data_IF_182793523537
#
_entry.id   IF_182793523537
#
_cell.length_a   1.000
_cell.length_b   1.000
_cell.length_c   1.000
_cell.angle_alpha   90.00
_cell.angle_beta   90.00
_cell.angle_gamma   90.00
#
_symmetry.space_group_name_H-M   'P 1'
#
loop_
_entity.id
_entity.type
_entity.pdbx_description
1 polymer ?
#
# COMPACT_ATOMS: atom_id res chain seq x y z
N UNK A 1 6.55 26.26 40.74
CA UNK A 1 6.26 26.15 39.06
C UNK A 1 6.09 24.64 38.72
N UNK A 2 4.77 24.56 38.16
CA UNK A 2 4.04 23.24 37.53
C UNK A 2 5.10 22.92 36.17
N UNK A 3 5.21 21.39 36.52
CA UNK A 3 5.92 21.52 34.63
C UNK A 3 5.23 21.30 33.69
N UNK A 4 5.92 22.09 32.35
CA UNK A 4 5.15 22.03 31.40
C UNK A 4 4.86 20.43 30.77
N UNK A 5 3.35 20.05 31.07
CA UNK A 5 3.03 19.05 29.82
C UNK A 5 3.73 19.35 28.44
N UNK A 6 4.55 18.49 28.36
CA UNK A 6 5.07 18.80 26.61
C UNK A 6 3.29 18.57 26.35
N UNK A 7 2.94 19.35 25.53
CA UNK A 7 1.45 19.09 24.25
C UNK A 7 2.08 17.65 23.17
N UNK A 8 1.83 16.32 23.41
CA UNK A 8 1.75 15.63 22.59
C UNK A 8 1.80 15.93 20.74
N UNK A 9 2.46 16.26 19.61
CA UNK A 9 1.72 16.62 18.68
C UNK A 9 0.56 15.54 18.34
N UNK A 10 -0.17 15.95 17.46
CA UNK A 10 -0.88 14.65 16.62
C UNK A 10 -0.54 13.66 15.86
N UNK A 11 0.99 13.79 15.21
CA UNK A 11 1.37 12.98 14.66
C UNK A 11 1.84 12.34 15.31
N UNK A 12 2.80 12.37 16.80
CA UNK A 12 3.02 11.29 17.38
C UNK A 12 2.11 10.56 17.99
N UNK A 13 0.60 11.27 18.57
CA UNK A 13 -0.55 10.16 18.20
C UNK A 13 -1.16 9.13 17.67
N UNK A 14 -0.92 9.92 16.37
CA UNK A 14 -1.61 9.04 15.20
C UNK A 14 -0.42 7.89 15.09
N UNK A 15 0.58 8.41 15.32
CA UNK A 15 2.19 7.03 15.04
C UNK A 15 1.61 6.05 16.37
N UNK A 16 1.77 6.54 17.58
CA UNK A 16 1.43 6.03 18.36
C UNK A 16 0.25 4.77 18.55
N UNK A 17 -1.25 5.34 17.50
CA UNK A 17 -2.31 4.71 17.60
C UNK A 17 -1.52 3.62 16.49
N UNK A 18 -1.22 3.54 15.46
CA UNK A 18 -0.54 2.94 14.42
C UNK A 18 0.18 1.52 14.99
N UNK A 19 1.20 1.95 15.55
CA UNK A 19 1.65 1.01 16.54
C UNK A 19 0.84 0.07 16.76
N UNK A 20 -0.14 0.21 17.37
CA UNK A 20 -0.51 -0.57 18.65
C UNK A 20 -1.64 -1.82 17.75
N UNK A 21 -2.04 -1.19 16.24
CA UNK A 21 -2.97 -2.10 15.55
C UNK A 21 -2.43 -3.22 15.21
N UNK A 22 -2.62 -4.51 14.76
CA UNK A 22 -2.21 -5.54 14.56
C UNK A 22 -2.53 -5.88 13.40
N UNK A 23 -1.45 -6.35 12.77
CA UNK A 23 -1.60 -7.19 10.72
C UNK A 23 -2.34 -8.30 11.22
N UNK A 24 -3.34 -9.06 11.49
CA UNK A 24 -3.80 -10.36 11.05
C UNK A 24 -4.66 -10.61 9.75
N UNK A 25 -4.90 -12.02 10.05
CA UNK A 25 -5.60 -12.54 8.95
C UNK A 25 -7.55 -12.02 8.83
N UNK A 26 -7.74 -11.60 9.88
CA UNK A 26 -9.12 -11.96 9.90
C UNK A 26 -10.10 -11.22 8.85
N UNK A 27 -9.52 -10.20 8.21
CA UNK A 27 -10.13 -9.76 7.06
C UNK A 27 -10.63 -10.77 6.02
N UNK A 28 -9.39 -11.92 5.61
CA UNK A 28 -8.85 -13.09 4.91
C UNK A 28 -10.30 -13.98 5.06
N UNK A 29 -9.52 -14.40 6.20
CA UNK A 29 -10.91 -15.25 7.17
C UNK A 29 -12.01 -15.04 7.00
N UNK A 30 -12.96 -13.66 7.20
CA UNK A 30 -13.97 -13.52 7.02
C UNK A 30 -14.34 -13.65 5.72
N UNK A 31 -13.53 -13.13 4.27
CA UNK A 31 -13.77 -13.22 2.88
C UNK A 31 -13.51 -14.80 2.79
N UNK A 32 -13.38 -15.53 3.42
CA UNK A 32 -13.30 -17.21 3.11
C UNK A 32 -14.24 -18.02 3.52
N UNK A 33 -14.68 -17.54 5.07
CA UNK A 33 -16.16 -17.81 5.56
C UNK A 33 -17.29 -17.26 4.53
N UNK A 34 -17.21 -16.66 3.93
CA UNK A 34 -18.03 -15.91 2.87
C UNK A 34 -17.70 -16.51 1.59
N UNK A 35 -16.81 -17.98 1.50
CA UNK A 35 -17.81 -18.20 0.11
C UNK A 35 -16.12 -18.01 -0.94
N UNK A 36 -15.61 -16.61 -0.46
CA UNK A 36 -14.07 -16.39 -1.46
C UNK A 36 -12.86 -17.23 -1.43
N UNK A 37 -12.65 -17.48 -2.64
CA UNK A 37 -11.26 -18.36 -2.91
C UNK A 37 -9.83 -17.64 -2.84
N UNK A 38 -10.34 -16.52 -3.97
CA UNK A 38 -8.92 -15.57 -4.24
C UNK A 38 -9.26 -14.29 -3.73
N UNK A 39 -8.84 -14.05 -2.88
CA UNK A 39 -8.87 -12.94 -1.62
C UNK A 39 -7.84 -11.68 -1.89
N UNK A 40 -7.77 -10.81 -2.89
CA UNK A 40 -6.27 -9.83 -2.73
C UNK A 40 -6.57 -8.85 -1.90
N UNK A 41 -5.06 -8.08 -1.69
CA UNK A 41 -5.43 -7.05 -0.81
C UNK A 41 -5.00 -5.55 -1.83
N UNK A 42 -5.33 -4.42 -1.78
CA UNK A 42 -5.39 -3.82 -2.42
C UNK A 42 -4.68 -2.35 -1.85
N UNK A 43 -3.55 -1.75 -2.43
CA UNK A 43 -2.94 -0.74 -1.77
C UNK A 43 -2.54 0.20 -2.60
N UNK A 44 -2.23 1.91 -2.63
CA UNK A 44 -1.45 2.84 -3.10
C UNK A 44 -0.27 3.28 -2.28
N UNK A 45 0.58 3.75 -3.17
CA UNK A 45 1.41 4.70 -2.37
C UNK A 45 1.84 5.92 -3.43
N UNK A 46 2.23 7.48 -2.76
CA UNK A 46 2.58 8.39 -3.93
C UNK A 46 0.91 9.44 -3.42
N UNK A 47 0.33 9.14 -3.08
CA UNK A 47 -0.82 10.18 -3.05
C UNK A 47 -0.78 11.48 -1.83
N UNK A 48 0.42 11.35 -1.13
CA UNK A 48 0.52 12.48 -0.42
C UNK A 48 2.39 13.02 -0.84
N UNK A 49 3.06 13.06 -2.31
CA UNK A 49 3.97 12.74 -2.81
C UNK A 49 3.61 14.42 -3.23
N UNK A 50 4.43 15.52 -3.14
CA UNK A 50 4.41 16.36 -4.21
C UNK A 50 4.57 16.14 -5.94
N UNK A 51 5.29 14.91 -5.62
CA UNK A 51 6.23 14.62 -7.13
C UNK A 51 6.13 13.01 -7.20
N UNK A 52 5.88 12.68 -8.55
CA UNK A 52 5.92 11.44 -9.24
C UNK A 52 4.10 11.12 -8.90
N UNK A 53 4.52 9.65 -9.75
CA UNK A 53 3.22 8.89 -9.48
C UNK A 53 2.72 8.54 -8.50
N UNK A 54 0.89 8.27 -8.45
CA UNK A 54 0.61 7.21 -7.40
C UNK A 54 1.08 5.82 -8.06
N UNK A 55 0.91 4.97 -7.58
CA UNK A 55 2.02 3.67 -7.62
C UNK A 55 0.31 2.74 -7.19
N UNK A 56 -0.10 1.71 -7.45
CA UNK A 56 -0.91 0.62 -6.46
C UNK A 56 -0.71 -0.65 -6.61
N UNK A 57 -0.53 -1.11 -5.95
CA UNK A 57 -0.26 -3.31 -6.22
C UNK A 57 -1.89 -3.82 -5.95
N UNK A 58 -1.87 -5.33 -6.42
CA UNK A 58 -2.79 -6.11 -5.99
C UNK A 58 -2.08 -7.15 -6.04
N UNK A 59 -2.14 -7.98 -4.92
CA UNK A 59 -1.66 -9.32 -4.39
C UNK A 59 -2.75 -9.89 -3.56
N UNK A 60 -2.53 -11.41 -4.40
CA UNK A 60 -3.34 -12.79 -3.71
C UNK A 60 -2.19 -13.90 -3.26
N UNK A 61 -2.29 -13.82 -2.14
CA UNK A 61 -1.16 -14.51 -1.06
C UNK A 61 -1.78 -15.93 -1.25
N UNK A 62 -0.75 -17.13 -0.92
CA UNK A 62 -0.87 -18.12 -1.01
C UNK A 62 -1.68 -18.88 0.87
N UNK A 63 -2.94 -19.34 0.38
CA UNK A 63 -3.52 -19.98 1.76
C UNK A 63 -2.75 -20.33 2.61
N UNK A 64 -2.72 -19.95 3.86
CA UNK A 64 -2.24 -21.10 5.02
C UNK A 64 -0.56 -20.82 4.83
N UNK A 65 0.01 -19.97 4.31
CA UNK A 65 1.47 -19.33 4.18
C UNK A 65 1.50 -18.09 5.30
N UNK A 66 2.00 -18.08 6.17
CA UNK A 66 2.55 -16.70 6.73
C UNK A 66 4.01 -16.39 6.61
N UNK A 67 3.82 -15.06 5.97
CA UNK A 67 5.02 -14.02 6.13
C UNK A 67 4.91 -13.20 7.21
N UNK A 68 5.89 -13.63 8.32
CA UNK A 68 5.96 -12.36 8.95
C UNK A 68 6.49 -11.66 9.28
N UNK A 69 6.41 -10.20 9.87
CA UNK A 69 6.66 -9.06 9.41
C UNK A 69 5.95 -8.31 9.03
N UNK A 70 4.65 -8.56 8.72
CA UNK A 70 4.40 -7.39 7.57
C UNK A 70 3.11 -6.83 8.52
N UNK A 71 3.01 -5.49 7.99
CA UNK A 71 2.60 -4.44 8.49
C UNK A 71 2.67 -3.42 8.00
N UNK A 72 1.99 -2.16 8.17
CA UNK A 72 2.07 -0.50 7.18
C UNK A 72 3.88 -0.67 6.67
N UNK A 73 3.61 -0.26 5.79
CA UNK A 73 4.82 -0.04 5.31
C UNK A 73 6.05 0.91 5.51
N UNK A 74 5.29 1.94 5.71
CA UNK A 74 5.89 3.29 6.45
C UNK A 74 6.28 3.16 7.06
N UNK A 75 6.44 1.87 8.32
CA UNK A 75 6.68 1.37 9.64
C UNK A 75 8.05 0.79 9.36
N UNK A 76 8.16 0.16 8.10
CA UNK A 76 9.26 -0.91 7.84
C UNK A 76 10.23 -0.05 7.12
N UNK A 77 11.72 -0.71 7.85
CA UNK A 77 12.98 0.04 7.16
C UNK A 77 13.13 -0.28 5.67
N UNK A 78 13.65 0.25 4.99
CA UNK A 78 13.96 0.23 3.17
C UNK A 78 14.54 -1.54 3.20
N UNK A 79 15.49 -1.54 3.89
CA UNK A 79 16.17 -2.99 4.14
C UNK A 79 14.92 -3.96 4.10
N UNK A 80 14.64 -3.93 5.33
CA UNK A 80 13.62 -4.94 5.59
C UNK A 80 12.68 -5.33 4.75
N UNK A 81 11.78 -3.89 3.91
CA UNK A 81 10.79 -3.78 3.12
C UNK A 81 10.78 -4.46 1.78
N UNK A 82 12.37 -4.74 1.70
CA UNK A 82 12.92 -5.35 0.52
C UNK A 82 12.90 -6.99 -0.18
N UNK A 83 13.32 -7.20 1.82
CA UNK A 83 13.33 -8.68 2.02
C UNK A 83 11.82 -9.50 2.23
N UNK A 84 11.06 -8.45 2.86
CA UNK A 84 9.30 -8.74 2.46
C UNK A 84 8.74 -8.97 1.30
N UNK A 85 9.28 -7.87 -0.10
CA UNK A 85 8.95 -8.06 -0.73
C UNK A 85 9.09 -8.92 -2.05
N UNK A 86 10.68 -9.51 -1.61
CA UNK A 86 10.88 -10.58 -2.08
C UNK A 86 9.67 -11.70 -1.62
N UNK A 87 10.11 -12.27 -0.24
CA UNK A 87 9.12 -13.47 0.00
C UNK A 87 7.68 -13.20 -0.13
N UNK A 88 7.40 -11.78 -0.48
CA UNK A 88 5.91 -11.99 -0.91
C UNK A 88 5.40 -11.80 -2.05
N UNK A 89 6.66 -11.83 -2.76
CA UNK A 89 7.30 -12.48 -4.58
C UNK A 89 7.04 -13.70 -4.60
N UNK A 90 7.74 -14.70 -4.12
CA UNK A 90 7.67 -15.87 -3.79
C UNK A 90 6.79 -16.60 -3.69
N UNK A 91 5.35 -16.17 -2.42
CA UNK A 91 4.41 -16.50 -1.44
C UNK A 91 3.19 -16.01 -1.70
N UNK A 92 2.94 -15.86 -3.37
CA UNK A 92 1.62 -15.28 -4.13
C UNK A 92 1.51 -15.72 -5.28
N UNK A 93 0.15 -16.03 -5.56
CA UNK A 93 -0.74 -16.50 -6.45
C UNK A 93 -0.90 -15.64 -7.15
N UNK A 94 -0.88 -14.41 -7.32
CA UNK A 94 -0.88 -13.37 -8.21
C UNK A 94 -0.33 -12.44 -7.61
N UNK A 95 0.38 -11.32 -8.33
CA UNK A 95 0.77 -9.81 -8.16
C UNK A 95 0.69 -8.76 -9.51
N UNK A 96 0.12 -7.89 -9.43
CA UNK A 96 -0.01 -6.84 -10.93
C UNK A 96 -0.28 -5.71 -9.66
N UNK A 97 0.78 -4.42 -10.73
CA UNK A 97 0.90 -3.77 -10.16
C UNK A 97 0.45 -2.30 -10.87
N UNK A 98 -0.01 -1.04 -11.01
CA UNK A 98 -0.54 -0.28 -11.54
C UNK A 98 0.06 1.07 -11.49
N UNK A 99 0.63 2.09 -12.10
CA UNK A 99 0.84 3.56 -11.78
C UNK A 99 -0.25 4.85 -12.63
N UNK A 100 -0.32 5.98 -11.99
CA UNK A 100 -0.95 6.33 -12.88
C UNK A 100 0.22 8.24 -12.69
N UNK A 101 0.52 8.76 -13.96
CA UNK A 101 1.48 9.40 -14.01
C UNK A 101 0.91 10.92 -13.52
N UNK A 102 1.87 11.94 -13.03
CA UNK A 102 1.33 12.98 -12.58
C UNK A 102 0.41 13.95 -14.19
N UNK A 103 0.88 13.98 -14.90
CA UNK A 103 -0.14 14.30 -16.13
C UNK A 103 -1.44 14.08 -16.13
N UNK A 104 -1.81 12.74 -15.69
CA UNK A 104 -2.91 12.23 -15.20
C UNK A 104 -3.40 12.84 -14.04
N UNK A 105 -3.00 12.69 -13.02
CA UNK A 105 -3.32 13.17 -11.92
C UNK A 105 -3.81 14.37 -12.17
N UNK A 106 -2.82 15.56 -12.59
CA UNK A 106 -3.18 16.61 -12.76
C UNK A 106 -4.65 17.08 -13.68
N UNK A 107 -5.21 15.66 -14.23
CA UNK A 107 -6.58 16.24 -14.89
C UNK A 107 -7.70 15.70 -13.82
N UNK A 108 -7.29 14.80 -13.40
CA UNK A 108 -8.83 13.74 -12.59
C UNK A 108 -8.13 13.92 -11.20
N UNK A 109 -7.42 14.69 -10.33
CA UNK A 109 -7.18 14.63 -8.86
C UNK A 109 -6.48 13.43 -8.55
N UNK A 110 -5.73 13.42 -6.96
CA UNK A 110 -5.09 12.52 -6.58
C UNK A 110 -6.25 11.77 -6.26
N UNK A 111 -7.30 11.90 -5.95
CA UNK A 111 -8.34 10.74 -5.26
C UNK A 111 -8.54 10.05 -6.21
N UNK A 112 -9.03 10.22 -7.72
CA UNK A 112 -9.41 9.93 -8.83
C UNK A 112 -7.92 8.89 -9.54
N UNK A 113 -7.20 9.36 -9.20
CA UNK A 113 -6.02 9.01 -9.66
C UNK A 113 -5.38 7.26 -9.01
N UNK A 114 -5.70 7.86 -7.52
CA UNK A 114 -5.84 6.59 -6.65
C UNK A 114 -6.60 5.70 -7.10
N UNK A 115 -7.71 5.83 -7.28
CA UNK A 115 -8.65 4.79 -7.71
C UNK A 115 -8.34 4.17 -8.97
N UNK A 116 -8.13 5.13 -10.05
CA UNK A 116 -7.52 4.57 -11.63
C UNK A 116 -6.37 3.79 -11.40
N UNK A 117 -5.38 3.62 -10.67
CA UNK A 117 -4.19 3.07 -10.09
C UNK A 117 -4.67 1.90 -9.51
N UNK A 118 -5.46 1.68 -8.08
CA UNK A 118 -6.05 0.01 -7.74
C UNK A 118 -6.99 -0.53 -8.46
N UNK A 119 -7.82 0.09 -9.47
CA UNK A 119 -8.56 -0.57 -10.55
C UNK A 119 -7.53 -1.12 -11.40
N UNK A 120 -6.78 -0.46 -12.16
CA UNK A 120 -6.08 -1.34 -13.29
C UNK A 120 -4.83 -2.14 -12.30
N UNK A 121 -5.11 -1.99 -11.30
CA UNK A 121 -3.84 -2.73 -10.68
C UNK A 121 -4.51 -4.58 -10.54
N UNK A 122 -5.68 -3.75 -10.14
CA UNK A 122 -6.98 -5.24 -10.07
C UNK A 122 -7.58 -6.22 -11.62
N UNK A 123 -7.52 -5.25 -12.35
CA UNK A 123 -7.70 -5.50 -13.85
C UNK A 123 -6.83 -6.82 -14.37
N UNK A 124 -5.16 -6.43 -14.13
CA UNK A 124 -4.41 -6.85 -14.47
C UNK A 124 -3.94 -8.01 -13.36
N UNK A 125 -4.31 -8.28 -12.78
CA UNK A 125 -4.12 -9.04 -11.35
C UNK A 125 -4.13 -10.75 -12.05
N UNK A 126 -3.57 -11.88 -12.75
CA UNK A 126 -4.13 -13.07 -12.42
C UNK A 126 -3.17 -13.99 -11.52
N UNK A 127 -4.21 -14.86 -11.22
CA UNK A 127 -5.72 -15.52 -11.41
C UNK A 127 -6.72 -14.26 -10.63
N UNK A 128 -7.92 -14.17 -11.79
CA UNK A 128 -8.68 -13.01 -11.34
C UNK A 128 -9.42 -13.26 -9.70
N UNK A 129 -9.02 -11.95 -8.70
CA UNK A 129 -9.63 -12.24 -7.85
C UNK A 129 -11.44 -12.35 -7.69
N UNK A 130 -12.10 -13.16 -6.81
CA UNK A 130 -13.34 -13.09 -6.23
C UNK A 130 -13.59 -12.69 -4.76
N UNK A 131 -12.96 -11.90 -3.86
CA UNK A 131 -12.85 -10.56 -3.31
C UNK A 131 -11.77 -9.80 -3.07
N UNK A 132 -12.25 -8.32 -2.81
CA UNK A 132 -11.08 -7.81 -2.43
C UNK A 132 -11.19 -6.92 -1.01
N UNK A 133 -9.69 -7.12 -0.77
CA UNK A 133 -10.08 -6.17 0.96
C UNK A 133 -8.69 -4.81 0.19
N UNK A 134 -9.34 -3.94 0.54
CA UNK A 134 -9.07 -2.55 0.00
C UNK A 134 -8.82 -1.57 1.07
N UNK A 135 -7.67 -0.80 0.88
CA UNK A 135 -7.29 0.31 1.71
C UNK A 135 -8.14 1.51 1.43
N UNK A 136 -8.81 1.85 2.56
CA UNK A 136 -10.03 3.10 2.69
C UNK A 136 -10.48 3.82 1.27
N UNK A 137 -10.63 2.51 0.73
CA UNK A 137 -11.16 3.26 -1.01
C UNK A 137 -12.42 1.62 -1.54
N UNK A 138 -12.76 2.04 -2.43
CA UNK A 138 -13.32 1.11 -3.21
C UNK A 138 -13.42 1.68 -4.48
N UNK A 139 -13.13 0.49 -5.54
CA UNK A 139 -13.06 0.50 -6.79
C UNK A 139 -14.65 -0.19 -7.90
N UNK A 140 -14.31 0.30 -8.95
CA UNK A 140 -15.66 -0.26 -9.83
C UNK A 140 -15.28 -1.30 -10.82
N UNK A 141 -15.43 -2.35 -9.64
CA UNK A 141 -15.47 -4.00 -9.86
C UNK A 141 -16.70 -5.26 -9.65
N UNK A 142 -16.75 -5.97 -10.03
CA UNK A 142 -17.79 -6.81 -10.22
C UNK A 142 -17.57 -7.87 -9.08
N UNK A 143 -16.57 -8.11 -8.27
CA UNK A 143 -16.00 -8.77 -7.25
C UNK A 143 -16.65 -8.57 -5.46
N UNK A 144 -16.93 -9.39 -4.95
CA UNK A 144 -16.92 -8.56 -3.87
C UNK A 144 -15.86 -7.74 -3.06
N UNK A 145 -16.27 -6.46 -2.37
CA UNK A 145 -15.21 -5.96 -1.66
C UNK A 145 -15.49 -5.49 -0.30
N UNK A 146 -14.42 -5.44 1.08
CA UNK A 146 -14.14 -5.10 1.65
C UNK A 146 -13.12 -3.61 1.74
N UNK A 147 -14.16 -2.55 2.63
CA UNK A 147 -13.26 -1.33 2.36
C UNK A 147 -12.59 -1.23 4.17
N UNK A 148 -11.39 -1.36 4.33
CA UNK A 148 -10.70 -1.25 5.63
C UNK A 148 -9.74 0.01 5.81
N UNK A 149 -10.35 0.72 6.75
CA UNK A 149 -9.43 2.15 6.88
C UNK A 149 -8.38 1.61 8.10
N UNK A 150 -7.61 2.24 7.63
CA UNK A 150 -5.92 1.19 8.22
C UNK A 150 -5.62 0.34 7.59
N UNK A 151 -5.80 0.02 6.56
CA UNK A 151 -5.95 -1.88 5.92
C UNK A 151 -4.79 -2.96 5.93
N UNK A 152 -3.37 -1.75 5.60
CA UNK A 152 -2.38 -1.82 5.83
C UNK A 152 -1.67 -2.20 7.07
N UNK A 153 -2.38 -1.76 8.11
CA UNK A 153 -2.28 -2.24 9.43
C UNK A 153 -2.88 -3.21 9.89
N UNK A 154 -3.77 -3.61 9.32
CA UNK A 154 -4.72 -4.83 10.66
C UNK A 154 -5.08 -5.86 9.23
N UNK A 155 -5.09 -5.67 7.98
CA UNK A 155 -5.10 -6.94 6.81
C UNK A 155 -3.69 -7.40 5.98
N UNK A 156 -3.78 -9.21 6.25
CA UNK A 156 -1.96 -9.40 5.97
C UNK A 156 -1.88 -9.07 4.38
N UNK A 157 -3.14 -8.97 3.63
CA UNK A 157 -2.84 -8.97 1.82
C UNK A 157 -3.09 -7.72 1.69
N UNK A 158 -3.44 -6.75 2.40
CA UNK A 158 -3.17 -5.08 2.15
C UNK A 158 -2.06 -4.75 2.29
N UNK A 159 -1.15 -5.37 3.63
CA UNK A 159 -0.20 -4.94 4.05
C UNK A 159 0.99 -5.37 2.89
N UNK A 160 0.79 -6.75 2.34
CA UNK A 160 1.54 -7.41 1.29
C UNK A 160 1.47 -6.02 0.13
N UNK A 161 0.44 -5.99 -0.31
CA UNK A 161 -0.24 -5.20 -1.36
C UNK A 161 0.93 -3.63 -0.93
N UNK A 162 0.43 -2.96 -0.10
CA UNK A 162 1.10 -1.38 0.72
C UNK A 162 2.93 -1.87 0.49
N UNK A 163 3.30 -3.01 0.96
CA UNK A 163 5.03 -3.27 0.51
C UNK A 163 5.50 -3.73 -1.04
N UNK A 164 4.90 -3.86 -1.47
CA UNK A 164 4.71 -4.32 -3.10
C UNK A 164 4.83 -2.98 -3.39
N UNK A 165 3.82 -2.11 -3.29
CA UNK A 165 3.43 -0.66 -3.96
C UNK A 165 4.60 0.24 -3.71
N UNK A 166 4.83 0.11 -2.26
CA UNK A 166 5.98 0.83 -1.73
C UNK A 166 7.34 1.11 -2.34
N UNK A 167 7.28 -0.26 -3.08
CA UNK A 167 9.12 -1.12 -2.88
C UNK A 167 9.37 -0.60 -4.65
N UNK A 168 8.10 -0.76 -5.52
CA UNK A 168 7.93 -0.17 -6.75
C UNK A 168 7.79 1.06 -7.08
N UNK A 169 7.54 1.68 -6.52
CA UNK A 169 7.50 3.34 -6.40
C UNK A 169 8.87 3.94 -6.24
N UNK A 170 9.53 3.56 -5.00
CA UNK A 170 10.78 3.78 -4.79
C UNK A 170 12.11 3.62 -5.73
N UNK A 171 11.56 2.42 -6.33
CA UNK A 171 12.36 2.51 -7.50
C UNK A 171 12.29 3.12 -8.40
N UNK A 172 10.94 3.47 -9.05
CA UNK A 172 10.39 4.36 -10.22
C UNK A 172 10.68 6.14 -9.73
N UNK A 173 11.00 6.35 -8.65
CA UNK A 173 11.62 7.46 -8.48
C UNK A 173 12.98 7.55 -8.15
N UNK A 174 13.96 6.18 -8.27
CA UNK A 174 14.96 6.34 -7.78
C UNK A 174 15.74 6.77 -9.75
N UNK A 175 14.98 5.93 -10.46
CA UNK A 175 15.05 6.09 -11.88
C UNK A 175 14.95 7.46 -12.59
N UNK A 176 14.09 8.33 -12.14
CA UNK A 176 13.15 9.80 -11.97
C UNK A 176 14.81 10.61 -11.69
N UNK A 177 15.17 9.99 -10.67
CA UNK A 177 16.58 10.94 -9.84
C UNK A 177 17.57 11.06 -10.64
N UNK A 178 17.55 10.01 -11.57
CA UNK A 178 18.97 9.92 -12.37
C UNK A 178 18.49 11.35 -13.55
N UNK A 179 17.30 11.38 -14.14
CA UNK A 179 17.19 12.35 -15.23
C UNK A 179 17.08 14.10 -14.19
N UNK A 180 16.63 14.10 -13.19
CA UNK A 180 16.74 15.12 -12.25
C UNK A 180 17.52 15.46 -11.23
N UNK A 181 18.80 15.48 -11.45
CA UNK A 181 19.40 15.15 -9.94
C UNK A 181 19.93 16.13 -9.02
N UNK A 182 19.16 17.20 -9.28
CA UNK A 182 19.16 19.13 -8.62
C UNK A 182 18.04 18.66 -7.29
N UNK A 183 17.03 17.85 -7.41
CA UNK A 183 15.64 17.59 -6.75
C UNK A 183 16.13 17.11 -5.97
N UNK A 184 17.16 16.22 -5.41
CA UNK A 184 17.78 15.06 -4.75
C UNK A 184 16.12 13.75 -4.68
N UNK A 185 15.70 13.51 -5.77
CA UNK A 185 14.35 12.43 -5.91
C UNK A 185 14.72 11.39 -5.29
N UNK A 186 15.93 10.62 -5.09
CA UNK A 186 16.25 9.81 -4.71
C UNK A 186 16.58 9.30 -3.72
N UNK A 187 16.36 10.70 -2.88
CA UNK A 187 16.10 10.58 -0.98
C UNK A 187 15.31 10.60 -0.76
N UNK A 188 14.22 12.22 -1.23
CA UNK A 188 13.17 12.52 -0.59
C UNK A 188 11.79 11.72 -1.62
N UNK A 189 12.04 10.67 -2.21
CA UNK A 189 11.22 10.36 -3.02
C UNK A 189 9.90 10.76 -3.51
N UNK A 190 9.72 12.55 -3.54
CA UNK A 190 9.05 12.91 -4.15
C UNK A 190 8.00 13.51 -2.43
N UNK A 191 8.49 13.34 -1.27
CA UNK A 191 8.31 13.78 -0.46
C UNK A 191 8.86 15.31 -0.12
N UNK A 192 8.14 16.02 0.42
CA UNK A 192 8.43 17.57 0.93
C UNK A 192 9.75 16.59 2.02
N UNK A 193 11.15 17.05 1.93
CA UNK A 193 11.97 16.99 2.77
C UNK A 193 11.97 18.03 4.18
N UNK A 194 11.92 18.16 5.44
CA UNK A 194 11.94 18.73 6.47
C UNK A 194 12.80 19.52 6.55
#
# INVERSE_FOLDING_TARGET
MAPLEKQVSAATLKLRFLKKLKCTLKYEKAAWVGGAKLVAGVDEVGRGSLFGPVVAAAVILEPGYRIRGLRDSKLIPEKKRNELAAKIREHSLGISIAAVDSARIDQINIYHASREAMLLAVQQLLPQPDHLLIDAMTVEHDCGQTKIIHGDALSVSIAAASIIAKVERDRMMRNIADLYPPYDIGSNKGFRSP
#
